data_IF_451044235823
#
_entry.id   IF_451044235823
#
_cell.length_a   1.000
_cell.length_b   1.000
_cell.length_c   1.000
_cell.angle_alpha   90.00
_cell.angle_beta   90.00
_cell.angle_gamma   90.00
#
_symmetry.space_group_name_H-M   'P 1'
#
loop_
_entity.id
_entity.type
_entity.pdbx_description
1 polymer ?
#
# COMPACT_ATOMS: atom_id res chain seq x y z
N UNK A 1 -12.13 -1.66 -32.57
CA UNK A 1 -11.34 -2.74 -32.13
C UNK A 1 -11.18 -2.41 -30.77
N UNK A 2 -12.12 -2.65 -29.21
CA UNK A 2 -11.48 -2.47 -28.03
C UNK A 2 -10.71 -3.47 -27.41
N UNK A 3 -10.01 -2.26 -27.13
CA UNK A 3 -8.35 -3.42 -26.31
C UNK A 3 -9.27 -4.41 -25.07
N UNK A 4 -8.55 -5.66 -25.29
CA UNK A 4 -9.16 -6.25 -23.65
C UNK A 4 -8.44 -6.02 -22.03
N UNK A 5 -7.68 -5.30 -22.41
CA UNK A 5 -6.38 -4.61 -21.43
C UNK A 5 -6.90 -4.02 -19.77
N UNK A 6 -7.63 -3.19 -20.32
CA UNK A 6 -8.22 -2.29 -19.35
C UNK A 6 -9.13 -3.11 -17.92
N UNK A 7 -9.78 -4.16 -18.24
CA UNK A 7 -10.46 -4.59 -17.37
C UNK A 7 -9.93 -5.54 -16.23
N UNK A 8 -8.98 -5.94 -16.74
CA UNK A 8 -8.42 -6.71 -15.35
C UNK A 8 -7.79 -5.56 -14.23
N UNK A 9 -6.89 -4.61 -14.91
CA UNK A 9 -6.48 -3.37 -13.81
C UNK A 9 -7.58 -3.16 -13.13
N UNK A 10 -8.47 -2.49 -13.51
CA UNK A 10 -9.87 -2.24 -12.47
C UNK A 10 -10.66 -3.53 -11.68
N UNK A 11 -10.73 -4.37 -11.87
CA UNK A 11 -10.62 -5.38 -11.04
C UNK A 11 -9.75 -5.44 -9.55
N UNK A 12 -8.50 -5.62 -10.41
CA UNK A 12 -7.59 -5.54 -8.95
C UNK A 12 -7.30 -4.08 -8.23
N UNK A 13 -8.01 -3.37 -8.69
CA UNK A 13 -7.89 -1.99 -7.92
C UNK A 13 -8.87 -2.35 -6.80
N UNK A 14 -9.92 -2.83 -7.29
CA UNK A 14 -11.47 -2.80 -6.71
C UNK A 14 -10.96 -4.03 -5.34
N UNK A 15 -10.58 -4.98 -5.98
CA UNK A 15 -10.01 -5.98 -4.90
C UNK A 15 -8.95 -5.46 -3.87
N UNK A 16 -7.70 -4.72 -4.11
CA UNK A 16 -7.08 -4.05 -3.18
C UNK A 16 -7.79 -3.52 -2.35
N UNK A 17 -8.80 -2.42 -2.95
CA UNK A 17 -9.46 -1.73 -1.52
C UNK A 17 -10.31 -2.31 -0.51
N UNK A 18 -10.97 -3.52 -1.18
CA UNK A 18 -12.12 -4.67 -0.53
C UNK A 18 -11.19 -4.75 0.41
N UNK A 19 -9.70 -5.27 0.00
CA UNK A 19 -8.78 -6.41 0.72
C UNK A 19 -8.44 -5.30 2.15
N UNK A 20 -8.08 -3.96 1.83
CA UNK A 20 -8.23 -2.84 2.46
C UNK A 20 -9.06 -2.79 3.71
N UNK A 21 -10.31 -2.77 3.50
CA UNK A 21 -11.32 -2.20 4.04
C UNK A 21 -11.76 -3.85 4.63
N UNK A 22 -11.78 -4.58 4.45
CA UNK A 22 -11.96 -6.08 5.54
C UNK A 22 -10.52 -6.13 6.53
N UNK A 23 -9.32 -5.85 6.06
CA UNK A 23 -8.02 -5.92 6.80
C UNK A 23 -8.63 -4.77 8.23
N UNK A 24 -8.56 -3.79 7.81
CA UNK A 24 -9.04 -2.14 8.59
C UNK A 24 -9.94 -3.25 9.78
N UNK A 25 -11.52 -3.32 9.42
CA UNK A 25 -12.20 -3.88 10.70
C UNK A 25 -11.50 -5.60 11.21
N UNK A 26 -10.92 -6.35 10.75
CA UNK A 26 -9.28 -7.05 11.60
C UNK A 26 -8.57 -6.75 12.22
N UNK A 27 -8.19 -5.49 12.03
CA UNK A 27 -7.55 -4.78 13.22
C UNK A 27 -8.15 -4.03 14.29
N UNK A 28 -9.42 -4.02 13.94
CA UNK A 28 -10.04 -3.27 15.29
C UNK A 28 -10.45 -2.10 14.99
N UNK A 29 -10.30 -1.05 13.72
CA UNK A 29 -10.42 0.30 13.07
C UNK A 29 -10.43 0.12 11.69
N UNK A 30 -12.21 0.04 11.60
CA UNK A 30 -13.17 -0.02 10.41
C UNK A 30 -13.24 0.90 10.17
N UNK A 31 -12.17 1.51 8.68
CA UNK A 31 -12.06 2.19 7.49
C UNK A 31 -13.40 2.74 7.27
N UNK A 32 -13.79 3.82 6.76
CA UNK A 32 -14.93 4.39 5.72
C UNK A 32 -14.58 4.12 4.17
N UNK A 33 -15.14 4.30 3.02
CA UNK A 33 -14.57 3.90 1.88
C UNK A 33 -13.81 5.12 1.16
N UNK A 34 -13.74 6.25 1.74
CA UNK A 34 -13.11 7.60 1.39
C UNK A 34 -11.83 7.41 2.20
N UNK A 35 -11.33 6.92 3.31
CA UNK A 35 -10.05 6.76 3.92
C UNK A 35 -9.24 5.68 2.85
N UNK A 36 -9.92 4.46 2.74
CA UNK A 36 -9.62 3.50 2.43
C UNK A 36 -9.34 3.88 1.00
N UNK A 37 -10.08 4.68 -0.07
CA UNK A 37 -9.39 5.28 -1.19
C UNK A 37 -8.62 6.00 -1.47
N UNK A 38 -8.61 6.63 -0.37
CA UNK A 38 -7.23 7.61 0.46
C UNK A 38 -6.07 6.76 0.11
N UNK A 39 -5.82 5.97 0.87
CA UNK A 39 -4.37 5.12 1.60
C UNK A 39 -4.37 4.25 -0.15
N UNK A 40 -5.31 3.51 -0.69
CA UNK A 40 -4.68 3.03 -1.91
C UNK A 40 -3.91 4.45 -2.86
N UNK A 41 -5.14 5.35 -3.34
CA UNK A 41 -4.60 6.48 -4.06
C UNK A 41 -2.87 6.96 -4.05
N UNK A 42 -2.89 6.90 -2.67
CA UNK A 42 -1.56 7.21 -1.49
C UNK A 42 -0.23 6.33 -1.99
N UNK A 43 -0.91 4.92 -2.37
CA UNK A 43 0.38 4.12 -2.07
C UNK A 43 0.47 3.99 -3.69
N UNK A 44 -0.52 4.57 -4.84
CA UNK A 44 -0.33 4.70 -6.52
C UNK A 44 0.55 6.15 -6.43
N UNK A 45 0.49 6.84 -5.95
CA UNK A 45 1.00 7.94 -6.09
C UNK A 45 2.51 7.86 -5.61
N UNK A 46 3.15 6.71 -4.53
CA UNK A 46 4.50 6.67 -4.00
C UNK A 46 5.27 5.82 -5.01
N UNK A 47 4.30 4.43 -5.49
CA UNK A 47 4.74 3.87 -6.56
C UNK A 47 5.07 4.48 -8.00
N UNK A 48 4.17 5.57 -8.68
CA UNK A 48 4.20 6.16 -9.69
C UNK A 48 5.00 6.47 -10.25
N UNK A 49 6.76 5.97 -9.99
CA UNK A 49 8.65 6.14 -10.16
C UNK A 49 8.68 4.72 -10.80
N UNK A 50 7.98 3.37 -10.32
CA UNK A 50 8.24 2.17 -10.68
C UNK A 50 7.12 1.58 -11.00
N UNK A 51 6.89 0.48 -11.86
CA UNK A 51 6.13 -0.62 -12.49
C UNK A 51 5.77 -1.70 -11.08
N UNK A 52 4.81 -1.08 -10.69
CA UNK A 52 4.87 -2.32 -9.76
C UNK A 52 3.58 -3.61 -9.73
N UNK A 53 4.16 -4.53 -9.31
CA UNK A 53 3.31 -5.54 -9.54
C UNK A 53 1.95 -5.31 -8.44
N UNK A 54 0.51 -5.80 -8.76
CA UNK A 54 -0.62 -5.54 -8.12
C UNK A 54 -0.24 -6.37 -6.65
N UNK A 55 0.75 -7.00 -6.27
CA UNK A 55 1.11 -7.84 -5.03
C UNK A 55 1.79 -6.43 -4.06
N UNK A 56 2.84 -5.93 -4.90
CA UNK A 56 3.66 -5.25 -4.24
C UNK A 56 2.77 -3.17 -3.74
N UNK A 57 1.84 -3.28 -4.99
CA UNK A 57 0.92 -2.20 -4.54
C UNK A 57 0.31 -2.63 -2.97
N UNK A 58 -0.73 -3.51 -3.23
CA UNK A 58 -1.47 -4.41 -1.72
C UNK A 58 -0.60 -3.81 -0.34
N UNK A 59 0.99 -4.39 -0.60
CA UNK A 59 1.87 -4.43 0.50
C UNK A 59 1.76 -3.11 0.74
N UNK A 60 2.28 -2.30 0.16
CA UNK A 60 2.79 -0.65 0.17
C UNK A 60 1.40 -0.01 0.59
N UNK A 61 0.02 -0.38 0.48
CA UNK A 61 -0.89 0.34 0.93
C UNK A 61 -1.08 -0.51 2.26
N UNK A 62 -1.02 -2.04 2.62
CA UNK A 62 -1.31 -2.45 3.87
C UNK A 62 -0.04 -2.30 4.72
N UNK A 63 0.96 -1.45 4.31
CA UNK A 63 2.00 -0.41 5.45
C UNK A 63 1.30 0.39 5.94
N UNK A 64 0.96 1.20 4.82
CA UNK A 64 0.01 2.58 5.19
C UNK A 64 -1.36 2.61 5.97
N UNK A 65 -1.99 1.32 5.64
CA UNK A 65 -3.50 1.19 6.54
C UNK A 65 -2.70 1.03 8.19
N UNK A 66 -1.80 0.04 8.08
CA UNK A 66 -1.15 -0.37 9.93
C UNK A 66 -0.98 1.60 10.08
N UNK A 67 -0.02 2.06 9.81
CA UNK A 67 0.52 3.13 10.26
C UNK A 67 -0.50 4.21 10.35
N UNK A 68 -1.69 4.58 9.62
CA UNK A 68 -2.83 4.87 10.12
C UNK A 68 -3.71 4.25 11.29
N UNK A 69 -3.67 2.83 11.57
CA UNK A 69 -4.69 2.09 12.45
C UNK A 69 -3.58 2.75 13.40
N UNK A 70 -2.73 2.29 13.81
CA UNK A 70 -1.92 2.30 15.26
C UNK A 70 -1.56 3.67 15.83
N UNK A 71 -1.71 4.92 14.96
CA UNK A 71 -1.43 6.30 15.06
C UNK A 71 -0.10 6.84 15.69
N UNK A 72 0.83 5.63 14.28
CA UNK A 72 2.50 5.80 14.02
C UNK A 72 2.59 7.08 13.86
N UNK A 73 3.80 7.26 14.62
CA UNK A 73 4.40 8.86 14.35
C UNK A 73 4.72 9.26 12.84
N UNK A 74 4.27 10.53 12.99
CA UNK A 74 3.84 11.31 11.68
C UNK A 74 5.39 11.12 11.15
N UNK A 75 6.76 11.01 11.65
CA UNK A 75 8.17 10.97 11.56
C UNK A 75 8.45 9.77 10.66
N UNK A 76 8.11 8.95 11.26
CA UNK A 76 8.02 7.48 10.47
C UNK A 76 7.12 7.38 8.82
N UNK A 77 6.31 7.82 9.28
CA UNK A 77 5.40 8.03 8.22
C UNK A 77 6.38 8.54 6.79
N UNK A 78 6.89 9.38 7.36
CA UNK A 78 7.06 10.11 6.67
C UNK A 78 8.71 9.69 5.64
N UNK A 79 9.23 9.27 7.08
CA UNK A 79 10.51 8.44 6.45
C UNK A 79 10.45 6.81 5.57
N UNK A 80 9.12 6.11 6.33
CA UNK A 80 8.76 5.51 4.75
C UNK A 80 8.66 5.82 3.68
N UNK A 81 7.00 7.16 3.58
CA UNK A 81 7.25 7.63 1.86
C UNK A 81 8.33 7.97 1.21
N UNK A 82 9.74 8.82 1.81
CA UNK A 82 10.77 9.07 1.78
C UNK A 82 11.80 7.95 0.93
N UNK A 83 11.44 6.67 1.76
CA UNK A 83 12.24 5.41 1.31
C UNK A 83 11.39 4.77 0.23
N UNK A 84 10.57 4.50 -0.04
CA UNK A 84 9.52 4.09 -1.32
C UNK A 84 9.90 5.01 -2.14
N UNK A 85 10.20 6.30 -2.55
CA UNK A 85 10.57 7.34 -3.27
C UNK A 85 11.46 6.91 -3.80
N UNK A 86 12.60 6.98 -2.86
CA UNK A 86 14.19 6.21 -3.27
C UNK A 86 14.62 5.07 -3.86
N UNK A 87 13.25 4.26 -3.97
CA UNK A 87 13.12 2.64 -4.96
C UNK A 87 13.68 2.97 -5.87
N UNK A 88 14.55 2.10 -7.11
CA UNK A 88 14.71 1.93 -8.24
C UNK A 88 13.63 1.21 -8.83
N UNK A 89 13.47 0.29 -8.02
CA UNK A 89 12.44 -0.96 -8.85
C UNK A 89 11.75 -1.65 -7.45
N UNK A 90 10.58 -2.47 -8.19
CA UNK A 90 9.87 -3.38 -7.32
C UNK A 90 10.76 -3.88 -6.23
N UNK A 91 11.64 -4.78 -6.75
CA UNK A 91 12.20 -5.70 -5.66
C UNK A 91 12.93 -4.55 -4.39
N UNK A 92 13.53 -3.62 -4.45
CA UNK A 92 13.79 -2.40 -3.76
C UNK A 92 12.80 -2.03 -2.54
N UNK A 93 11.03 -1.96 -2.99
CA UNK A 93 10.19 -1.30 -2.51
C UNK A 93 10.18 -3.36 -1.59
N UNK A 94 10.18 -4.70 -1.88
CA UNK A 94 9.68 -5.43 -1.03
C UNK A 94 10.62 -5.59 -0.37
N UNK A 95 12.03 -5.46 -0.72
CA UNK A 95 12.87 -5.46 0.60
C UNK A 95 13.16 -4.73 1.68
N UNK A 96 12.29 -3.12 1.35
CA UNK A 96 12.02 -2.31 2.83
C UNK A 96 10.75 -2.78 2.94
N UNK A 97 9.72 -3.15 2.70
CA UNK A 97 8.28 -3.91 3.67
C UNK A 97 9.24 -5.13 3.98
N UNK A 98 10.11 -6.09 3.93
CA UNK A 98 10.67 -6.84 4.57
C UNK A 98 11.64 -6.50 5.66
N UNK A 99 12.45 -5.68 5.48
CA UNK A 99 13.03 -4.95 6.91
C UNK A 99 12.11 -4.52 7.77
N UNK A 100 10.53 -3.84 7.69
CA UNK A 100 10.10 -3.24 8.81
C UNK A 100 9.89 -4.55 10.00
N UNK A 101 9.50 -5.64 8.41
CA UNK A 101 8.92 -6.80 9.72
C UNK A 101 9.97 -7.24 10.66
N UNK A 102 11.08 -7.03 10.05
CA UNK A 102 12.13 -7.80 11.11
C UNK A 102 12.60 -7.07 12.48
N UNK A 103 12.29 -5.89 11.56
CA UNK A 103 12.27 -5.16 13.35
C UNK A 103 11.71 -4.79 14.32
N UNK A 104 9.99 -5.55 13.99
CA UNK A 104 9.40 -5.73 14.85
C UNK A 104 9.64 -7.12 15.80
N UNK A 105 10.46 -8.19 15.51
CA UNK A 105 10.99 -9.27 15.87
C UNK A 105 11.85 -9.55 16.38
N UNK A 106 12.25 -8.51 17.05
CA UNK A 106 13.84 -8.15 17.75
C UNK A 106 13.61 -7.46 18.69
#
# INVERSE_FOLDING_TARGET
>A
MSNPLHLEDSDFHSSIQENLKELSAQLGTPLDEASVKQIYQNACDLLSHVSPSPLTLARVAGTLLVYQIEDTEPEELKWFNNQVQQCLDEEEVEELIESLSRTDAL
#
